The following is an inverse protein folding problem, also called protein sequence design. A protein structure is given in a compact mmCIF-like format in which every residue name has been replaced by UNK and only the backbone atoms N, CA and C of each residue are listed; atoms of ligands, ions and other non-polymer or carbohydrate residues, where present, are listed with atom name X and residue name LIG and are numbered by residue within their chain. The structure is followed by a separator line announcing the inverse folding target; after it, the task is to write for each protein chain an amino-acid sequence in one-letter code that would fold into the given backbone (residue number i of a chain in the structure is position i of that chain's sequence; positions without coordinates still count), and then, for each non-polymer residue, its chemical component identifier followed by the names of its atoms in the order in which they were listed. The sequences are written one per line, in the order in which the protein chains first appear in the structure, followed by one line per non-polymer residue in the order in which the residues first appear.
data_IF_518094665401
#
_entry.id   IF_518094665401
#
_cell.length_a   1.000
_cell.length_b   1.000
_cell.length_c   1.000
_cell.angle_alpha   90.00
_cell.angle_beta   90.00
_cell.angle_gamma   90.00
#
_symmetry.space_group_name_H-M   'P 1'
#
loop_
_entity.id
_entity.type
_entity.pdbx_description
1 polymer ?
#
# COMPACT_ATOMS: atom_id res chain seq x y z
N UNK A 1 -8.20 0.36 3.40
CA UNK A 1 -6.99 -0.27 2.68
C UNK A 1 -7.28 -0.36 1.65
N UNK A 2 -6.36 -0.32 0.46
CA UNK A 2 -6.61 -0.52 -0.64
C UNK A 2 -5.53 -0.95 -2.21
N UNK A 3 -5.85 -1.94 -2.52
CA UNK A 3 -4.34 -2.65 -3.64
C UNK A 3 -4.72 -1.75 -4.54
N UNK A 4 -3.68 -1.34 -5.52
CA UNK A 4 -3.11 -0.42 -6.54
C UNK A 4 -2.38 -0.04 -7.35
N UNK A 5 -2.53 -0.55 -8.87
CA UNK A 5 -1.62 -0.54 -9.76
C UNK A 5 -1.80 0.89 -10.28
N UNK A 6 -0.36 1.39 -10.40
CA UNK A 6 -0.14 2.60 -10.96
C UNK A 6 -0.04 3.85 -10.11
N UNK A 7 0.27 4.95 -11.03
CA UNK A 7 -0.32 6.36 -10.05
C UNK A 7 0.63 6.78 -9.55
N UNK A 8 0.77 8.17 -8.86
CA UNK A 8 1.19 9.22 -8.37
C UNK A 8 1.56 8.62 -6.99
N UNK A 9 2.88 9.62 -6.42
CA UNK A 9 3.41 9.05 -5.17
C UNK A 9 2.46 9.55 -3.63
N UNK A 10 1.02 10.92 -3.96
CA UNK A 10 0.70 10.97 -3.19
C UNK A 10 0.87 11.64 -2.05
N UNK A 11 1.63 12.87 -2.11
CA UNK A 11 2.88 13.41 -0.75
C UNK A 11 3.68 12.25 -0.37
N UNK A 12 3.89 11.21 -0.85
CA UNK A 12 4.21 10.12 -0.26
C UNK A 12 6.39 9.57 -0.75
N UNK A 13 7.07 10.48 0.14
CA UNK A 13 8.50 10.81 0.01
C UNK A 13 9.20 9.03 -0.57
N UNK A 14 9.02 8.78 -0.12
CA UNK A 14 9.87 7.23 -0.31
C UNK A 14 9.17 6.57 -1.50
N UNK A 15 8.05 6.57 -1.97
CA UNK A 15 7.36 6.30 -3.00
C UNK A 15 7.36 6.92 -4.07
N UNK A 16 7.97 8.42 -4.05
CA UNK A 16 8.76 9.41 -4.82
C UNK A 16 10.26 9.03 -5.43
N UNK A 17 10.72 8.08 -4.39
CA UNK A 17 12.07 8.15 -4.69
C UNK A 17 12.18 6.68 -5.64
N UNK A 18 11.16 5.41 -5.23
CA UNK A 18 10.98 4.60 -6.10
C UNK A 18 10.88 4.79 -7.64
N UNK A 19 9.83 5.61 -8.06
CA UNK A 19 9.36 6.05 -9.03
C UNK A 19 11.23 6.54 -9.46
N UNK A 20 11.71 7.33 -8.72
CA UNK A 20 12.61 7.81 -9.48
C UNK A 20 13.49 7.19 -9.89
N UNK A 21 14.05 5.71 -9.01
CA UNK A 21 14.85 4.85 -9.36
C UNK A 21 14.16 4.07 -10.09
N UNK A 22 13.10 3.71 -10.55
CA UNK A 22 12.81 2.74 -11.85
C UNK A 22 12.17 3.28 -12.96
N UNK A 23 11.92 4.83 -12.96
CA UNK A 23 12.12 5.15 -14.26
C UNK A 23 10.40 5.14 -14.45
N UNK A 24 9.89 4.67 -13.68
CA UNK A 24 8.54 3.98 -13.94
C UNK A 24 7.53 3.87 -12.32
N UNK A 25 6.34 4.48 -12.63
CA UNK A 25 5.00 4.19 -11.48
C UNK A 25 4.56 2.87 -11.81
N UNK A 26 4.76 2.54 -12.84
CA UNK A 26 3.64 1.18 -13.35
C UNK A 26 4.25 -0.65 -11.98
N UNK A 27 3.76 -0.32 -11.14
CA UNK A 27 3.80 -1.29 -10.13
C UNK A 27 2.50 -1.12 -9.04
N UNK A 28 2.62 -2.58 -8.57
CA UNK A 28 1.25 -2.76 -7.49
C UNK A 28 1.68 -2.24 -6.05
N UNK A 29 0.88 -1.80 -5.41
CA UNK A 29 0.89 -1.23 -3.97
C UNK A 29 -0.17 -1.17 -3.00
N UNK A 30 -0.10 -1.61 -2.10
CA UNK A 30 -0.98 -2.08 -0.90
C UNK A 30 -0.92 -0.35 0.05
N UNK A 31 -2.05 0.11 -0.05
CA UNK A 31 -1.81 1.47 0.49
C UNK A 31 -2.65 0.95 1.75
N UNK A 32 -2.25 1.35 3.14
CA UNK A 32 -2.50 1.39 4.45
C UNK A 32 -2.96 2.87 4.89
N UNK A 33 -3.81 3.45 5.16
CA UNK A 33 -4.30 4.18 5.76
C UNK A 33 -4.27 4.95 7.58
N UNK A 34 -3.38 5.67 7.64
CA UNK A 34 -3.09 5.64 8.73
C UNK A 34 -3.31 7.27 9.48
N UNK A 35 -4.08 7.79 8.80
CA UNK A 35 -4.97 9.02 9.42
C UNK A 35 -4.09 10.23 8.67
N UNK A 36 -4.80 11.40 8.68
CA UNK A 36 -4.15 12.54 8.82
C UNK A 36 -4.14 13.84 9.66
N UNK A 37 -3.29 14.92 10.14
CA UNK A 37 -3.22 15.88 10.81
C UNK A 37 -4.08 16.69 10.48
N UNK A 38 -4.72 17.47 11.40
CA UNK A 38 -5.63 18.72 11.43
C UNK A 38 -5.31 19.97 10.13
N UNK A 39 -3.66 19.89 10.52
CA UNK A 39 -2.86 20.70 9.93
C UNK A 39 -2.12 20.04 8.62
N UNK A 40 -1.80 20.88 7.67
CA UNK A 40 -0.84 20.16 6.56
C UNK A 40 0.84 20.45 6.99
N UNK A 41 1.15 21.13 7.40
CA UNK A 41 2.28 21.41 7.88
C UNK A 41 2.64 20.93 9.22
N UNK A 42 1.70 20.16 10.11
CA UNK A 42 2.47 18.84 10.69
C UNK A 42 2.24 17.79 10.22
N UNK A 43 2.11 17.09 9.18
CA UNK A 43 2.77 15.90 8.40
C UNK A 43 3.66 15.01 8.53
N UNK A 44 4.60 15.94 8.73
CA UNK A 44 6.57 15.29 8.87
C UNK A 44 6.03 15.04 10.63
N UNK A 45 5.82 16.06 10.99
CA UNK A 45 5.61 15.13 12.80
C UNK A 45 4.74 13.92 13.23
N UNK A 46 3.58 14.48 12.59
CA UNK A 46 2.72 13.42 12.55
C UNK A 46 3.03 11.99 12.30
N UNK A 47 3.69 11.48 10.62
CA UNK A 47 4.25 10.25 10.28
C UNK A 47 5.37 9.40 10.84
N UNK A 48 6.23 10.59 11.65
CA UNK A 48 7.09 10.14 12.49
C UNK A 48 6.65 10.26 13.69
N UNK A 49 5.75 10.36 14.51
CA UNK A 49 5.30 10.12 15.72
C UNK A 49 4.55 8.61 15.99
N UNK A 50 4.73 7.93 17.37
CA UNK A 50 4.10 6.79 17.30
C UNK A 50 2.49 6.44 17.70
N UNK A 51 1.85 5.68 17.48
CA UNK A 51 0.89 5.55 17.31
C UNK A 51 0.36 5.75 18.39
N UNK A 52 -0.96 6.32 18.57
CA UNK A 52 -1.47 6.16 19.91
C UNK A 52 -2.12 4.70 20.40
N UNK A 53 -2.30 4.51 21.96
CA UNK A 53 -2.36 3.26 22.45
C UNK A 53 -3.63 2.79 21.73
N UNK A 54 -5.18 3.46 21.18
CA UNK A 54 -6.32 2.65 20.61
C UNK A 54 -5.68 2.41 18.89
N UNK A 55 -4.49 2.99 18.42
CA UNK A 55 -4.11 2.74 17.25
C UNK A 55 -3.56 1.61 16.85
N UNK A 56 -2.65 2.11 17.90
CA UNK A 56 -1.83 0.06 18.32
C UNK A 56 -2.46 -1.02 18.20
N UNK A 57 -3.37 -0.82 19.21
CA UNK A 57 -4.70 -2.37 19.50
C UNK A 57 -4.88 -2.78 18.23
N UNK A 58 -5.45 -1.73 17.26
CA UNK A 58 -5.77 -2.30 15.84
C UNK A 58 -4.92 -2.94 14.33
N UNK A 59 -3.32 -2.59 14.88
CA UNK A 59 -2.96 -2.55 14.27
C UNK A 59 -2.26 -4.05 13.69
N UNK A 60 -2.22 -5.14 14.67
CA UNK A 60 -2.30 -6.47 14.44
C UNK A 60 -3.12 -7.05 13.41
N UNK A 61 -4.49 -6.60 13.57
CA UNK A 61 -5.75 -7.37 12.72
C UNK A 61 -5.29 -6.24 11.41
N UNK A 62 -5.11 -5.51 11.47
CA UNK A 62 -5.30 -4.65 10.18
C UNK A 62 -3.91 -5.07 9.49
N UNK A 63 -2.84 -5.77 9.67
CA UNK A 63 -1.77 -6.12 9.22
C UNK A 63 -2.40 -7.98 8.59
N UNK A 64 -2.64 -8.08 9.35
CA UNK A 64 -3.31 -9.75 9.19
C UNK A 64 -4.26 -9.35 8.01
N UNK A 65 -5.40 -8.65 7.83
CA UNK A 65 -5.94 -8.23 6.95
C UNK A 65 -5.13 -8.09 5.54
N UNK A 66 -4.13 -7.59 6.16
CA UNK A 66 -2.90 -7.02 4.62
C UNK A 66 -2.36 -7.95 4.10
N UNK A 67 -2.36 -8.86 5.16
CA UNK A 67 -1.42 -10.35 4.71
C UNK A 67 -2.35 -11.16 3.59
N UNK A 68 -3.53 -11.08 4.02
CA UNK A 68 -4.53 -11.54 3.44
C UNK A 68 -5.19 -11.39 1.68
N UNK A 69 -5.51 -9.99 2.21
CA UNK A 69 -5.49 -8.89 0.61
C UNK A 69 -4.37 -9.45 -0.01
N UNK A 70 -2.87 -9.21 0.11
CA UNK A 70 -1.47 -9.80 -0.63
C UNK A 70 -1.92 -11.40 -1.11
N UNK A 71 -2.04 -12.01 -0.41
CA UNK A 71 -2.11 -13.68 -0.91
C UNK A 71 -3.37 -13.72 -1.65
N UNK A 72 -4.73 -13.33 -1.60
CA UNK A 72 -5.70 -13.58 -2.35
C UNK A 72 -5.23 -12.76 -3.66
N UNK A 73 -4.77 -11.63 -3.68
CA UNK A 73 -4.73 -10.98 -5.24
C UNK A 73 -3.41 -11.37 -5.78
N UNK A 74 -2.27 -12.71 -5.25
CA UNK A 74 -1.41 -13.14 -5.89
C UNK A 74 -2.20 -14.19 -6.26
N UNK A 75 -2.99 -15.25 -5.93
CA UNK A 75 -3.92 -16.64 -6.12
C UNK A 75 -4.51 -15.71 -7.72
N UNK A 76 -5.26 -14.97 -7.38
CA UNK A 76 -6.08 -14.35 -8.39
C UNK A 76 -4.89 -14.41 -9.68
N UNK A 77 -4.53 -13.38 -9.63
CA UNK A 77 -3.18 -13.23 -10.77
C UNK A 77 -2.72 -14.63 -11.36
N UNK A 78 -2.16 -15.55 -10.65
CA UNK A 78 -1.68 -16.97 -11.00
C UNK A 78 -2.70 -17.38 -11.53
N UNK A 79 -4.25 -17.33 -11.20
CA UNK A 79 -5.01 -18.27 -12.08
C UNK A 79 -5.20 -17.65 -13.37
N UNK A 80 -5.35 -15.80 -13.30
CA UNK A 80 -5.97 -15.54 -14.57
C UNK A 80 -4.38 -15.60 -15.31
N UNK A 81 -3.10 -15.71 -15.14
CA UNK A 81 -2.12 -16.19 -16.01
C UNK A 81 -1.77 -18.04 -16.72
N UNK A 82 -2.84 -18.75 -15.64
CA UNK A 82 -2.77 -20.07 -16.03
C UNK A 82 -3.69 -20.33 -17.32
N UNK A 83 -4.93 -19.16 -16.70
CA UNK A 83 -6.22 -19.50 -17.75
C UNK A 83 -5.97 -18.99 -19.19
N UNK A 84 -4.76 -18.44 -19.54
CA UNK A 84 -4.28 -17.40 -20.82
C UNK A 84 -3.18 -18.71 -21.77
N UNK A 85 -2.67 -19.10 -20.52
CA UNK A 85 -1.33 -20.24 -21.25
C UNK A 85 -2.25 -21.68 -21.69
N UNK A 86 -3.51 -21.79 -20.96
CA UNK A 86 -4.66 -23.04 -21.75
C UNK A 86 -5.75 -22.80 -22.42
N UNK A 87 -5.43 -21.56 -23.00
CA UNK A 87 -6.10 -20.73 -24.55
C UNK A 87 -5.94 -20.60 -25.32
N UNK A 88 -4.57 -21.21 -25.38
CA UNK A 88 -3.28 -21.45 -27.03
C UNK A 88 -2.86 -22.63 -26.59
#
# INVERSE_FOLDING_TARGET
MKLKGGGGHAGHNGLRNIVEKLGTNTFFRLRFGVGKPSITSEVPDYVLSNFLPNEKEKIPELVKVSLQKISDWIRERKNGFQKLSDNQ
#
